data_IF_858290278781
#
_entry.id   IF_858290278781
#
_cell.length_a   1.000
_cell.length_b   1.000
_cell.length_c   1.000
_cell.angle_alpha   90.00
_cell.angle_beta   90.00
_cell.angle_gamma   90.00
#
_symmetry.space_group_name_H-M   'P 1'
#
loop_
_entity.id
_entity.type
_entity.pdbx_description
1 polymer ?
#
# COMPACT_ATOMS: atom_id res chain seq x y z
N UNK A 1 16.95 21.38 -18.55
CA UNK A 1 17.68 20.33 -17.69
C UNK A 1 17.64 18.45 -17.90
N UNK A 2 18.26 17.68 -17.77
CA UNK A 2 18.97 16.53 -18.58
C UNK A 2 17.86 16.00 -17.68
N UNK A 3 17.01 14.44 -18.18
CA UNK A 3 16.73 13.87 -17.85
C UNK A 3 16.04 14.21 -16.29
N UNK A 4 15.27 15.14 -16.52
CA UNK A 4 14.04 15.30 -15.49
C UNK A 4 13.40 15.40 -16.51
N UNK A 5 11.73 14.67 -15.23
CA UNK A 5 10.94 15.16 -15.79
C UNK A 5 9.67 15.93 -15.55
N UNK A 6 9.00 16.76 -16.29
CA UNK A 6 8.38 17.76 -15.82
C UNK A 6 7.35 17.17 -14.55
N UNK A 7 6.63 18.26 -13.91
CA UNK A 7 6.00 17.77 -12.58
C UNK A 7 4.65 17.24 -13.01
N UNK A 8 4.30 17.72 -14.07
CA UNK A 8 3.13 16.78 -14.93
C UNK A 8 3.58 15.54 -15.41
N UNK A 9 4.49 15.09 -15.62
CA UNK A 9 4.79 13.83 -16.09
C UNK A 9 5.05 13.04 -15.05
N UNK A 10 5.96 13.70 -14.35
CA UNK A 10 6.09 12.28 -12.89
C UNK A 10 4.69 12.19 -12.76
N UNK A 11 3.82 13.03 -11.99
CA UNK A 11 2.21 12.66 -11.76
C UNK A 11 1.90 11.16 -12.79
N UNK A 12 1.78 12.03 -14.47
CA UNK A 12 1.29 11.04 -15.00
C UNK A 12 1.84 9.85 -14.79
N UNK A 13 3.29 9.66 -14.53
CA UNK A 13 4.26 8.39 -14.74
C UNK A 13 4.00 8.09 -13.49
N UNK A 14 3.66 8.27 -12.35
CA UNK A 14 3.09 7.38 -11.33
C UNK A 14 2.04 6.97 -10.74
N UNK A 15 0.90 8.04 -11.90
CA UNK A 15 -0.39 7.46 -12.18
C UNK A 15 -0.53 6.43 -12.86
N UNK A 16 0.51 6.03 -13.94
CA UNK A 16 0.49 4.32 -14.51
C UNK A 16 0.48 3.66 -13.79
N UNK A 17 1.64 3.87 -13.09
CA UNK A 17 2.44 2.82 -12.14
C UNK A 17 1.91 2.38 -10.96
N UNK A 18 0.83 3.17 -10.17
CA UNK A 18 0.02 2.65 -9.64
C UNK A 18 -1.18 2.36 -10.16
N UNK A 19 -1.71 2.08 -11.12
CA UNK A 19 -2.59 1.64 -11.97
C UNK A 19 -2.30 -0.03 -12.05
N UNK A 20 -1.18 0.22 -12.72
CA UNK A 20 -0.44 -1.18 -13.01
C UNK A 20 0.10 -2.24 -11.65
N UNK A 21 0.36 -1.74 -10.51
CA UNK A 21 0.57 -2.12 -9.41
C UNK A 21 -1.04 -2.81 -9.14
N UNK A 22 -2.11 -1.74 -8.62
CA UNK A 22 -3.23 -2.05 -8.12
C UNK A 22 -3.67 -3.29 -9.02
N UNK A 23 -3.51 -3.56 -10.59
CA UNK A 23 -3.94 -3.97 -11.02
C UNK A 23 -3.51 -5.31 -11.02
N UNK A 24 -1.83 -5.59 -10.88
CA UNK A 24 -1.53 -6.68 -10.53
C UNK A 24 -1.35 -7.46 -8.86
N UNK A 25 -1.65 -6.25 -8.30
CA UNK A 25 -2.55 -6.79 -6.57
C UNK A 25 -3.80 -7.81 -7.01
N UNK A 26 -4.59 -7.19 -7.57
CA UNK A 26 -5.95 -7.49 -7.33
C UNK A 26 -5.95 -8.84 -8.51
N UNK A 27 -4.60 -8.98 -9.12
CA UNK A 27 -4.52 -10.23 -9.90
C UNK A 27 -3.98 -11.88 -9.41
N UNK A 28 -3.47 -11.07 -8.20
CA UNK A 28 -2.96 -11.87 -7.18
C UNK A 28 -3.47 -12.53 -5.97
N UNK A 29 -4.91 -11.38 -5.80
CA UNK A 29 -5.55 -11.82 -4.70
C UNK A 29 -6.64 -13.32 -4.30
N UNK A 30 -6.50 -13.95 -3.90
CA UNK A 30 -7.11 -15.31 -4.08
C UNK A 30 -8.28 -14.65 -4.85
N UNK A 31 -8.72 -15.92 -5.70
CA UNK A 31 -9.94 -15.70 -6.18
C UNK A 31 -11.55 -16.45 -5.01
N UNK A 32 -12.21 -15.92 -5.45
CA UNK A 32 -13.33 -16.32 -4.64
C UNK A 32 -13.42 -17.69 -4.32
N UNK A 33 -14.01 -18.18 -3.22
CA UNK A 33 -14.12 -19.23 -2.97
C UNK A 33 -12.18 -20.31 -2.35
N UNK A 34 -11.39 -19.37 -2.64
CA UNK A 34 -10.20 -19.72 -2.50
C UNK A 34 -10.00 -20.22 -1.03
N UNK A 35 -8.98 -21.11 -0.55
CA UNK A 35 -8.55 -21.23 1.12
C UNK A 35 -7.72 -19.59 1.31
N UNK A 36 -8.18 -19.62 2.88
CA UNK A 36 -7.57 -17.90 3.05
C UNK A 36 -5.86 -18.04 2.95
N UNK A 37 -5.30 -17.27 3.13
CA UNK A 37 -3.83 -17.05 2.87
C UNK A 37 -3.34 -17.86 3.93
N UNK A 38 -2.25 -18.28 4.41
CA UNK A 38 -1.75 -19.33 5.33
C UNK A 38 -0.83 -17.65 5.56
N UNK A 39 -0.65 -16.84 5.15
CA UNK A 39 0.34 -16.11 5.82
C UNK A 39 -0.59 -14.59 6.99
N UNK A 40 0.52 -13.70 7.51
CA UNK A 40 0.09 -12.74 8.34
C UNK A 40 -1.07 -11.84 7.95
N UNK A 41 -1.90 -11.18 8.34
CA UNK A 41 -2.54 -10.47 8.00
C UNK A 41 -2.27 -8.95 8.15
N UNK A 42 -2.06 -8.18 7.25
CA UNK A 42 -1.13 -6.86 7.19
C UNK A 42 -1.95 -5.38 7.12
N UNK A 43 -1.58 -4.49 7.70
CA UNK A 43 -2.32 -3.27 7.23
C UNK A 43 -1.46 -2.54 7.35
N UNK A 44 -1.65 -1.81 6.04
CA UNK A 44 -0.56 -1.06 5.22
C UNK A 44 -1.63 0.46 5.30
N UNK A 45 -0.59 1.58 5.60
CA UNK A 45 -0.70 2.52 5.61
C UNK A 45 -0.17 3.90 5.29
N UNK A 46 -0.03 5.16 5.71
CA UNK A 46 1.03 5.53 5.59
C UNK A 46 0.46 7.11 6.84
N UNK A 47 1.31 7.80 7.43
CA UNK A 47 0.52 8.42 8.38
C UNK A 47 -0.06 10.32 7.60
N UNK A 48 -0.64 10.84 8.45
CA UNK A 48 -1.23 12.23 7.73
C UNK A 48 -0.47 13.23 6.45
N UNK A 49 0.93 13.08 7.48
CA UNK A 49 2.03 14.16 6.67
C UNK A 49 2.34 13.23 4.94
N UNK A 50 2.47 11.92 4.68
CA UNK A 50 2.78 11.56 4.16
C UNK A 50 2.21 11.11 2.83
N UNK A 51 2.23 12.20 1.97
CA UNK A 51 1.61 11.87 0.89
C UNK A 51 1.88 10.86 -0.46
N UNK A 52 2.75 9.90 -0.36
CA UNK A 52 3.44 8.79 -1.22
C UNK A 52 2.67 8.02 -1.16
N UNK A 53 2.51 7.13 -2.24
CA UNK A 53 1.83 5.89 -1.94
C UNK A 53 2.13 4.77 -2.54
N UNK A 54 3.24 5.08 -3.53
CA UNK A 54 3.49 4.10 -4.73
C UNK A 54 4.42 3.11 -3.95
N UNK A 55 5.35 3.24 -2.88
CA UNK A 55 6.07 2.34 -2.03
C UNK A 55 5.56 2.35 -1.46
N UNK A 56 4.41 2.30 -0.81
CA UNK A 56 3.33 1.19 -0.10
C UNK A 56 2.44 0.10 -0.54
N UNK A 57 2.51 0.75 -2.07
CA UNK A 57 1.60 -0.44 -2.89
C UNK A 57 2.82 -1.59 -2.84
N UNK A 58 4.01 -1.04 -3.83
CA UNK A 58 5.13 -1.84 -3.96
C UNK A 58 5.13 -3.05 -2.89
N UNK A 59 4.96 -2.45 -1.76
CA UNK A 59 5.29 -2.88 -0.45
C UNK A 59 3.94 -4.22 -0.23
N UNK A 60 2.82 -4.08 -0.49
CA UNK A 60 1.40 -4.59 -0.49
C UNK A 60 1.76 -5.55 -1.35
N UNK A 61 2.02 -5.33 -3.03
CA UNK A 61 2.24 -6.50 -4.13
C UNK A 61 3.74 -7.73 -3.55
N UNK A 62 4.32 -6.99 -3.19
CA UNK A 62 5.81 -8.07 -2.36
C UNK A 62 4.65 -8.87 -1.05
N UNK A 63 3.91 -8.16 -0.08
CA UNK A 63 3.62 -9.08 0.78
C UNK A 63 2.15 -10.10 0.13
N UNK A 64 2.03 -9.86 -0.52
CA UNK A 64 0.82 -10.46 -1.61
C UNK A 64 1.25 -11.51 -2.22
N UNK A 65 2.57 -11.16 -2.74
CA UNK A 65 3.60 -12.43 -3.30
C UNK A 65 3.87 -13.50 -2.28
N UNK A 66 4.17 -12.92 -1.60
CA UNK A 66 4.40 -13.59 -0.20
C UNK A 66 3.16 -14.51 0.87
N UNK A 67 2.28 -14.52 -0.12
CA UNK A 67 0.88 -15.21 0.91
C UNK A 67 0.09 -14.64 1.74
N UNK A 68 0.71 -13.39 2.59
CA UNK A 68 0.30 -12.26 2.95
C UNK A 68 -1.37 -11.89 2.86
N UNK A 69 -2.49 -11.35 3.70
CA UNK A 69 -3.41 -10.75 3.52
C UNK A 69 -2.94 -9.26 3.52
N UNK A 70 -3.60 -8.65 2.88
CA UNK A 70 -3.45 -6.79 2.91
C UNK A 70 -4.50 -6.39 3.38
N UNK A 71 -4.51 -5.06 4.66
CA UNK A 71 -5.73 -4.92 4.03
C UNK A 71 -5.01 -3.18 4.21
N UNK A 72 -5.11 -2.25 2.97
CA UNK A 72 -4.78 -0.99 2.68
C UNK A 72 -5.66 -0.28 2.79
N UNK A 73 -5.31 0.44 3.44
CA UNK A 73 -5.95 2.09 3.80
C UNK A 73 -5.65 2.95 3.32
N UNK A 74 -4.53 2.72 2.27
CA UNK A 74 -4.18 4.22 1.67
C UNK A 74 -2.99 5.26 2.26
N UNK A 75 -3.21 6.43 2.04
CA UNK A 75 -2.24 7.45 2.31
C UNK A 75 -2.91 8.28 3.68
N UNK A 76 -2.30 8.79 4.28
CA UNK A 76 -2.94 9.98 5.20
C UNK A 76 -4.03 9.67 6.39
N UNK A 77 -4.17 8.18 6.62
CA UNK A 77 -4.64 7.89 7.54
C UNK A 77 -4.73 8.29 9.06
N UNK A 78 -5.66 8.83 9.72
CA UNK A 78 -4.92 9.58 11.37
C UNK A 78 -4.87 7.88 12.40
N UNK A 79 -4.31 8.25 13.02
CA UNK A 79 -3.47 7.45 13.89
C UNK A 79 -4.72 6.77 14.67
N UNK A 80 -5.64 6.97 15.40
CA UNK A 80 -6.93 6.98 15.85
C UNK A 80 -7.62 5.75 14.93
N UNK A 81 -7.55 6.29 13.71
CA UNK A 81 -8.37 5.15 12.51
C UNK A 81 -7.56 4.03 12.20
N UNK A 82 -6.34 4.30 12.33
CA UNK A 82 -5.24 3.11 11.83
C UNK A 82 -5.41 1.62 13.33
N UNK A 83 -5.51 2.16 14.60
CA UNK A 83 -5.97 1.53 15.64
C UNK A 83 -6.95 1.06 15.21
N UNK A 84 -7.89 1.79 15.03
CA UNK A 84 -9.64 0.95 14.86
C UNK A 84 -9.71 0.35 14.11
N UNK A 85 -9.07 0.76 13.11
CA UNK A 85 -8.85 -0.17 11.59
C UNK A 85 -8.13 -1.60 11.92
N UNK A 86 -7.09 -1.83 12.65
CA UNK A 86 -6.53 -2.73 12.85
C UNK A 86 -6.90 -3.51 13.69
N UNK A 87 -7.97 -2.93 14.89
CA UNK A 87 -8.79 -4.01 15.95
C UNK A 87 -9.71 -4.75 15.10
N UNK A 88 -10.48 -4.04 14.35
CA UNK A 88 -11.89 -3.84 13.22
C UNK A 88 -11.41 -5.62 12.55
N UNK A 89 -10.47 -5.61 11.68
CA UNK A 89 -9.81 -6.22 10.89
C UNK A 89 -8.66 -7.35 11.24
N UNK A 90 -8.70 -7.54 12.66
CA UNK A 90 -7.44 -8.34 13.51
C UNK A 90 -6.64 -8.61 12.45
N UNK A 91 -5.51 -7.44 12.92
CA UNK A 91 -4.43 -7.82 12.12
C UNK A 91 -3.40 -7.97 12.66
N UNK A 92 -2.31 -9.25 12.08
CA UNK A 92 -0.91 -9.12 13.11
C UNK A 92 -0.18 -8.03 13.07
N UNK A 93 -0.14 -7.40 11.94
CA UNK A 93 1.03 -6.39 11.94
C UNK A 93 0.42 -5.21 11.09
N UNK A 94 0.97 -4.17 11.75
CA UNK A 94 0.68 -2.99 11.27
C UNK A 94 1.79 -2.01 10.58
N UNK A 95 2.06 -2.13 9.23
CA UNK A 95 3.35 -1.32 8.84
C UNK A 95 2.58 0.34 8.04
N UNK A 96 3.83 0.99 8.93
CA UNK A 96 2.94 2.35 8.55
C UNK A 96 4.60 2.56 7.62
N UNK A 97 4.10 3.55 6.05
CA UNK A 97 5.34 3.78 5.59
C UNK A 97 5.73 5.49 5.96
N UNK A 98 6.48 6.01 5.67
CA UNK A 98 6.66 7.31 5.88
C UNK A 98 8.16 7.80 4.82
N UNK A 99 8.19 8.83 4.46
CA UNK A 99 9.13 9.24 3.68
C UNK A 99 10.63 9.59 4.64
N UNK A 100 11.83 9.57 4.28
CA UNK A 100 12.79 10.06 4.86
C UNK A 100 13.44 11.86 4.57
N UNK A 101 12.56 11.57 3.69
CA UNK A 101 12.61 13.42 3.14
C UNK A 101 11.56 14.43 4.02
N UNK A 102 11.43 13.85 4.24
CA UNK A 102 9.46 14.59 5.26
C UNK A 102 10.58 15.14 6.47
N UNK A 103 10.18 16.46 6.85
CA UNK A 103 10.22 17.29 7.62
C UNK A 103 9.35 17.57 8.58
#
# INVERSE_FOLDING_TARGET
>A
MQGRFEIFEEHLYTEVITGVLRQAIASLAPLHGSPPALGPKVLLTTLPQELHGLGLLMVEAMLVLEGCTCVSLGTQTPLLDVVQAAQAHRVDVVLLSFSAAQN
#
